data_IF_914933548663
#
_entry.id   IF_914933548663
#
_cell.length_a   1.000
_cell.length_b   1.000
_cell.length_c   1.000
_cell.angle_alpha   90.00
_cell.angle_beta   90.00
_cell.angle_gamma   90.00
#
_symmetry.space_group_name_H-M   'P 1'
#
loop_
_entity.id
_entity.type
_entity.pdbx_description
1 polymer ?
#
# COMPACT_ATOMS: atom_id res chain seq x y z
N UNK A 1 29.76 6.29 35.15
CA UNK A 1 28.90 6.97 34.11
C UNK A 1 30.24 6.50 33.17
N UNK A 2 29.64 5.23 32.69
CA UNK A 2 30.50 4.15 31.77
C UNK A 2 30.39 4.59 30.35
N UNK A 3 31.30 5.54 29.13
CA UNK A 3 31.43 5.57 27.98
C UNK A 3 30.91 4.59 27.11
N UNK A 4 29.81 4.42 26.87
CA UNK A 4 29.83 3.12 26.01
C UNK A 4 29.99 4.10 24.01
N UNK A 5 31.35 3.60 24.07
CA UNK A 5 31.71 3.99 22.56
C UNK A 5 31.49 3.21 21.58
N UNK A 6 30.53 3.66 21.02
CA UNK A 6 29.71 3.03 19.41
C UNK A 6 30.73 3.13 18.91
N UNK A 7 31.99 2.53 18.69
CA UNK A 7 33.01 1.87 17.47
C UNK A 7 32.01 1.79 16.06
N UNK A 8 32.29 2.67 15.34
CA UNK A 8 31.77 2.76 13.73
C UNK A 8 32.59 1.47 13.48
N UNK A 9 32.15 0.32 12.55
CA UNK A 9 32.57 -0.51 11.96
C UNK A 9 33.64 -0.24 10.74
N UNK A 10 34.75 -0.69 10.60
CA UNK A 10 35.71 -0.41 8.87
C UNK A 10 34.39 -0.52 7.97
N UNK A 11 34.86 0.12 7.11
CA UNK A 11 34.29 0.35 5.75
C UNK A 11 34.28 -0.81 4.64
N UNK A 12 32.74 -0.67 4.35
CA UNK A 12 32.76 -1.89 3.48
C UNK A 12 33.09 -3.82 3.46
N UNK A 13 32.96 -4.36 3.87
CA UNK A 13 33.05 -5.98 3.03
C UNK A 13 32.95 -6.41 1.16
N UNK A 14 33.97 -6.32 0.89
CA UNK A 14 33.60 -5.93 -0.55
C UNK A 14 33.02 -6.92 -0.91
N UNK A 15 32.93 -8.05 -0.48
CA UNK A 15 32.57 -9.57 -0.83
C UNK A 15 30.89 -9.60 -0.28
N UNK A 16 29.81 -8.85 0.31
CA UNK A 16 28.69 -8.59 1.28
C UNK A 16 29.21 -8.82 2.66
N UNK A 17 27.96 -9.55 3.06
CA UNK A 17 27.67 -10.36 4.33
C UNK A 17 26.95 -11.59 4.02
N UNK A 18 27.83 -12.64 5.17
CA UNK A 18 27.29 -13.97 5.54
C UNK A 18 26.06 -13.81 6.43
N UNK A 19 24.97 -14.76 5.79
CA UNK A 19 23.66 -14.78 6.65
C UNK A 19 23.33 -15.96 6.70
N UNK A 20 23.36 -16.57 7.97
CA UNK A 20 22.44 -17.94 8.36
C UNK A 20 21.10 -17.87 8.66
N UNK A 21 20.42 -18.08 7.52
CA UNK A 21 18.53 -17.85 7.85
C UNK A 21 17.94 -19.22 8.49
N UNK A 22 19.05 -19.90 9.27
CA UNK A 22 18.55 -21.02 9.85
C UNK A 22 18.47 -20.83 11.64
N UNK A 23 18.93 -19.53 11.69
CA UNK A 23 19.21 -18.89 12.75
C UNK A 23 18.55 -17.60 12.92
N UNK A 24 17.93 -17.73 14.51
CA UNK A 24 16.90 -16.67 15.18
C UNK A 24 15.74 -16.90 15.02
N UNK A 25 14.74 -15.89 13.97
CA UNK A 25 13.30 -15.92 13.76
C UNK A 25 13.05 -14.96 12.07
N UNK A 26 12.20 -15.71 11.36
CA UNK A 26 11.79 -15.17 10.05
C UNK A 26 10.73 -13.73 10.27
N UNK A 27 10.97 -13.07 9.64
CA UNK A 27 9.35 -11.88 9.79
C UNK A 27 8.92 -11.89 8.47
N UNK A 28 8.06 -12.70 7.81
CA UNK A 28 7.43 -13.03 6.70
C UNK A 28 6.87 -11.76 5.78
N UNK A 29 7.09 -10.76 6.96
CA UNK A 29 5.59 -9.08 6.54
C UNK A 29 5.99 -8.42 4.97
N UNK A 30 7.47 -8.52 5.11
CA UNK A 30 8.29 -7.66 4.08
C UNK A 30 8.14 -8.67 2.82
N UNK A 31 8.37 -9.94 3.03
CA UNK A 31 8.64 -10.45 2.10
C UNK A 31 7.32 -11.20 1.07
N UNK A 32 6.03 -11.29 2.12
CA UNK A 32 4.88 -11.69 1.55
C UNK A 32 4.29 -10.33 0.87
N UNK A 33 4.67 -9.23 1.18
CA UNK A 33 4.57 -7.74 0.05
C UNK A 33 5.25 -8.11 -1.61
N UNK A 34 6.50 -8.39 -1.16
CA UNK A 34 7.02 -8.82 -2.61
C UNK A 34 6.27 -10.18 -3.43
N UNK A 35 6.43 -11.24 -2.58
CA UNK A 35 5.30 -12.21 -3.95
C UNK A 35 4.26 -11.90 -3.72
N UNK A 36 3.32 -11.15 -3.24
CA UNK A 36 2.08 -10.31 -3.61
C UNK A 36 1.89 -9.54 -5.08
N UNK A 37 3.27 -8.70 -4.80
CA UNK A 37 3.03 -7.32 -5.87
C UNK A 37 3.07 -8.16 -6.95
N UNK A 38 2.53 -7.50 -7.77
CA UNK A 38 3.02 -7.20 -10.11
C UNK A 38 3.95 -6.39 -10.09
N UNK A 39 4.14 -6.78 -11.53
CA UNK A 39 5.32 -6.16 -12.32
C UNK A 39 5.18 -4.52 -12.30
N UNK A 40 3.64 -4.56 -12.34
CA UNK A 40 3.56 -3.36 -12.56
C UNK A 40 3.22 -1.82 -11.44
N UNK A 41 2.94 -3.08 -10.61
CA UNK A 41 2.78 -2.37 -8.73
C UNK A 41 4.48 -1.78 -8.13
N UNK A 42 5.34 -2.55 -8.60
CA UNK A 42 6.54 -2.09 -8.40
C UNK A 42 7.21 -1.21 -9.03
N UNK A 43 8.20 -0.44 -7.90
CA UNK A 43 8.86 0.95 -8.08
C UNK A 43 10.26 0.59 -8.00
N UNK A 44 11.46 1.71 -8.78
CA UNK A 44 12.85 1.56 -8.34
C UNK A 44 13.33 2.55 -7.67
N UNK A 45 12.46 3.65 -7.35
CA UNK A 45 12.91 5.04 -6.83
C UNK A 45 11.53 5.54 -6.22
N UNK A 46 11.78 6.34 -5.11
CA UNK A 46 10.61 6.94 -4.41
C UNK A 46 10.68 8.18 -5.21
N UNK A 47 11.20 8.63 -6.57
CA UNK A 47 10.54 9.28 -7.21
C UNK A 47 9.32 8.96 -8.24
N UNK A 48 9.65 7.77 -8.25
CA UNK A 48 8.81 7.30 -9.67
C UNK A 48 7.80 6.75 -8.84
N UNK A 49 7.96 6.21 -7.76
CA UNK A 49 6.80 5.82 -6.49
C UNK A 49 5.69 7.14 -6.51
N UNK A 50 6.23 8.21 -5.85
CA UNK A 50 5.67 9.33 -5.95
C UNK A 50 5.11 9.95 -6.80
N UNK A 51 5.68 9.86 -8.25
CA UNK A 51 4.97 10.58 -9.73
C UNK A 51 3.89 9.62 -9.83
N UNK A 52 3.72 8.42 -9.65
CA UNK A 52 2.78 7.42 -9.98
C UNK A 52 1.70 7.69 -9.13
N UNK A 53 1.39 7.80 -7.34
CA UNK A 53 0.32 8.29 -6.47
C UNK A 53 0.02 9.41 -6.59
N UNK A 54 1.35 10.25 -6.81
CA UNK A 54 0.41 11.80 -7.02
C UNK A 54 -0.62 12.16 -8.37
N UNK A 55 -0.15 10.99 -9.47
CA UNK A 55 -0.52 11.38 -10.60
C UNK A 55 -2.19 10.87 -10.58
N UNK A 56 -2.21 9.79 -9.90
CA UNK A 56 -3.48 9.18 -9.14
C UNK A 56 -4.35 9.91 -8.12
N UNK A 57 -3.66 10.71 -7.35
CA UNK A 57 -4.48 11.65 -6.57
C UNK A 57 -5.21 12.90 -7.14
N UNK A 58 -4.00 13.64 -7.90
CA UNK A 58 -4.26 14.56 -8.88
C UNK A 58 -5.90 14.37 -9.68
N UNK A 59 -6.26 13.02 -10.38
CA UNK A 59 -6.98 11.96 -11.29
C UNK A 59 -8.54 11.89 -9.98
N UNK A 60 -8.15 11.63 -8.51
CA UNK A 60 -8.96 11.44 -7.40
C UNK A 60 -10.08 12.93 -7.02
N UNK A 61 -11.36 12.25 -6.73
CA UNK A 61 -12.35 13.39 -6.32
C UNK A 61 -13.16 12.77 -4.88
N UNK A 62 -13.08 13.67 -3.92
CA UNK A 62 -13.73 13.30 -2.77
C UNK A 62 -15.18 13.75 -2.81
N UNK A 63 -15.76 13.22 -2.37
CA UNK A 63 -17.46 13.32 -2.02
C UNK A 63 -17.76 13.24 -0.29
N UNK A 64 -18.72 14.02 -0.03
CA UNK A 64 -19.24 13.63 1.11
C UNK A 64 -20.73 14.32 0.40
N UNK A 65 -21.66 13.09 0.92
CA UNK A 65 -22.75 12.85 0.30
C UNK A 65 -24.03 12.34 1.27
N UNK A 66 -25.00 12.46 1.13
CA UNK A 66 -26.17 12.25 1.97
C UNK A 66 -26.44 10.87 0.99
N UNK A 67 -26.65 9.88 2.00
CA UNK A 67 -26.82 7.87 1.94
C UNK A 67 -28.18 7.87 1.12
N UNK A 68 -29.24 8.76 1.58
CA UNK A 68 -30.53 8.46 0.63
C UNK A 68 -30.86 9.16 -0.28
N UNK A 69 -29.67 10.11 -0.81
CA UNK A 69 -29.72 10.71 -1.97
C UNK A 69 -28.66 10.03 -2.96
N UNK A 70 -28.22 9.02 -2.13
CA UNK A 70 -27.80 7.83 -3.50
C UNK A 70 -28.62 6.90 -4.23
N UNK A 71 -28.35 7.07 -5.37
CA UNK A 71 -29.15 6.30 -6.53
C UNK A 71 -28.65 4.98 -7.11
N UNK A 72 -29.10 3.73 -6.86
CA UNK A 72 -27.98 2.70 -7.15
C UNK A 72 -29.21 2.00 -8.08
N UNK A 73 -28.82 2.11 -9.45
CA UNK A 73 -29.36 1.80 -10.93
C UNK A 73 -28.44 0.42 -11.53
N UNK A 74 -29.31 -0.37 -11.85
CA UNK A 74 -29.08 -1.91 -12.52
C UNK A 74 -28.89 -1.75 -14.02
N UNK A 75 -27.55 -2.13 -15.03
CA UNK A 75 -27.63 -1.67 -16.49
C UNK A 75 -28.48 -3.20 -17.04
N UNK A 76 -30.12 -2.08 -17.54
CA UNK A 76 -30.94 -3.06 -18.56
C UNK A 76 -30.30 -3.73 -19.47
N UNK A 77 -29.02 -3.64 -20.43
CA UNK A 77 -28.76 -4.29 -21.55
C UNK A 77 -27.21 -5.38 -20.90
N UNK A 78 -27.21 -5.33 -19.58
CA UNK A 78 -25.98 -6.06 -18.97
C UNK A 78 -26.44 -6.48 -17.47
N UNK A 79 -26.41 -7.48 -17.02
CA UNK A 79 -26.85 -7.82 -15.57
C UNK A 79 -25.98 -7.87 -14.21
N UNK A 80 -24.33 -8.04 -15.13
CA UNK A 80 -23.17 -8.14 -14.49
C UNK A 80 -22.92 -6.22 -13.88
N UNK A 81 -24.03 -5.15 -14.42
CA UNK A 81 -23.11 -3.55 -14.02
C UNK A 81 -24.25 -2.96 -13.54
N UNK A 82 -23.58 -3.12 -12.86
CA UNK A 82 -24.10 -1.75 -11.97
C UNK A 82 -23.39 -0.17 -11.44
N UNK A 83 -24.27 0.61 -11.22
CA UNK A 83 -24.00 2.18 -10.90
C UNK A 83 -24.48 2.86 -10.22
N UNK A 84 -23.51 3.76 -9.21
CA UNK A 84 -24.50 5.07 -8.53
C UNK A 84 -24.45 5.58 -8.91
N UNK A 85 -25.87 6.80 -8.64
CA UNK A 85 -26.22 8.27 -9.41
C UNK A 85 -25.63 9.26 -7.90
N UNK A 86 -24.58 9.22 -8.05
CA UNK A 86 -23.89 10.43 -7.01
C UNK A 86 -24.33 12.07 -6.96
N UNK A 87 -24.99 12.42 -5.73
CA UNK A 87 -25.72 14.18 -5.92
C UNK A 87 -24.40 14.53 -6.32
N UNK A 88 -24.42 15.71 -7.71
CA UNK A 88 -23.53 16.70 -7.87
C UNK A 88 -22.50 15.98 -8.68
N UNK A 89 -22.84 14.68 -9.16
CA UNK A 89 -22.12 13.97 -10.09
C UNK A 89 -22.60 14.07 -11.67
N UNK A 90 -21.75 14.68 -12.42
CA UNK A 90 -22.07 14.62 -14.00
C UNK A 90 -21.77 13.41 -14.55
N UNK A 91 -21.80 11.99 -14.18
CA UNK A 91 -21.86 11.56 -14.84
C UNK A 91 -21.67 9.59 -13.75
N UNK A 92 -22.32 8.74 -13.90
CA UNK A 92 -22.71 7.88 -13.36
C UNK A 92 -21.87 7.06 -12.74
N UNK A 93 -21.27 6.28 -11.46
CA UNK A 93 -19.92 6.02 -11.33
C UNK A 93 -20.37 4.44 -10.62
N UNK A 94 -19.30 4.13 -11.40
CA UNK A 94 -18.47 2.33 -10.96
C UNK A 94 -17.91 2.08 -10.25
N UNK A 95 -18.60 1.08 -9.04
CA UNK A 95 -18.43 0.43 -7.99
C UNK A 95 -17.03 -0.54 -8.40
N UNK A 96 -16.12 -0.10 -7.63
CA UNK A 96 -15.20 -1.47 -8.05
C UNK A 96 -15.74 -2.81 -7.08
N UNK A 97 -14.30 -3.92 -7.01
CA UNK A 97 -14.76 -4.80 -6.13
C UNK A 97 -15.12 -4.42 -4.60
N UNK A 98 -13.83 -3.95 -4.04
CA UNK A 98 -13.88 -3.17 -3.18
C UNK A 98 -14.83 -2.19 -2.32
N UNK A 99 -14.82 -1.28 -3.25
CA UNK A 99 -16.03 -0.55 -3.11
C UNK A 99 -17.82 -0.98 -2.71
N UNK A 100 -17.60 -1.58 -3.61
CA UNK A 100 -18.66 -2.40 -3.45
C UNK A 100 -18.91 -3.20 -2.31
N UNK A 101 -17.76 -3.89 -1.81
CA UNK A 101 -17.68 -4.44 -0.44
C UNK A 101 -17.91 -3.70 0.51
N UNK A 102 -17.65 -2.47 0.77
CA UNK A 102 -17.57 -1.17 1.52
C UNK A 102 -19.26 -0.46 1.54
N UNK A 103 -19.57 -0.82 0.51
CA UNK A 103 -21.11 0.07 0.31
C UNK A 103 -22.04 -0.87 1.06
N UNK A 104 -21.78 -2.67 0.66
CA UNK A 104 -22.54 -3.40 1.46
C UNK A 104 -22.34 -3.42 2.86
N UNK A 105 -20.82 -3.74 3.62
CA UNK A 105 -21.02 -3.35 4.87
C UNK A 105 -21.07 -2.05 5.15
N UNK A 106 -21.30 -0.88 5.34
CA UNK A 106 -22.02 0.40 5.31
C UNK A 106 -23.68 0.31 5.68
N UNK A 107 -23.72 -0.50 5.23
CA UNK A 107 -25.49 -0.63 4.82
C UNK A 107 -25.79 -2.08 5.67
N UNK A 108 -24.99 -2.74 6.16
CA UNK A 108 -25.08 -3.67 7.17
C UNK A 108 -25.52 -4.99 5.88
N UNK A 109 -25.42 -5.15 4.79
CA UNK A 109 -25.36 -6.00 3.97
C UNK A 109 -24.22 -7.04 3.43
N UNK A 110 -24.41 -8.21 3.62
CA UNK A 110 -23.38 -9.27 3.20
C UNK A 110 -22.75 -9.05 2.13
N UNK A 111 -21.82 -8.63 1.89
CA UNK A 111 -21.36 -8.25 0.37
C UNK A 111 -20.93 -9.56 -0.39
N UNK A 112 -20.26 -10.39 0.24
CA UNK A 112 -20.26 -12.03 -0.34
C UNK A 112 -21.64 -12.73 -1.14
N UNK A 113 -22.83 -12.20 -0.39
CA UNK A 113 -23.70 -12.98 -0.92
C UNK A 113 -24.08 -11.99 -1.94
N UNK A 114 -24.41 -10.47 -1.74
CA UNK A 114 -24.76 -9.34 -2.99
C UNK A 114 -24.25 -9.65 -4.30
N UNK A 115 -22.94 -10.26 -4.18
CA UNK A 115 -21.93 -10.14 -5.10
C UNK A 115 -22.24 -11.47 -6.27
N UNK A 116 -23.63 -12.15 -5.67
CA UNK A 116 -23.57 -13.73 -5.96
C UNK A 116 -24.86 -13.24 -7.12
N UNK A 117 -26.00 -11.94 -6.59
CA UNK A 117 -26.94 -11.91 -7.30
C UNK A 117 -26.50 -11.22 -8.66
N UNK A 118 -27.70 -10.91 -9.30
CA UNK A 118 -27.67 -10.02 -10.76
C UNK A 118 -27.66 -8.68 -9.98
N UNK A 119 -27.22 -7.79 -11.38
CA UNK A 119 -27.04 -6.28 -10.61
C UNK A 119 -28.43 -5.46 -10.00
N UNK A 120 -29.38 -6.43 -10.82
CA UNK A 120 -31.24 -5.69 -10.18
C UNK A 120 -31.45 -5.65 -8.89
N UNK A 121 -31.08 -7.40 -8.78
CA UNK A 121 -31.53 -7.67 -7.63
C UNK A 121 -30.44 -7.29 -5.75
N UNK A 122 -29.17 -6.81 -6.66
CA UNK A 122 -28.05 -6.50 -5.89
C UNK A 122 -28.43 -5.24 -5.25
N UNK A 123 -28.88 -4.25 -6.71
CA UNK A 123 -29.23 -3.17 -6.72
C UNK A 123 -30.17 -2.98 -6.12
N UNK A 124 -31.41 -3.54 -5.51
CA UNK A 124 -32.66 -3.28 -4.52
C UNK A 124 -32.19 -3.22 -3.29
N UNK A 125 -31.28 -4.15 -2.87
CA UNK A 125 -30.57 -4.33 -1.46
C UNK A 125 -30.18 -3.57 -0.62
N UNK A 126 -28.86 -2.63 -2.21
CA UNK A 126 -27.84 -1.63 -1.81
C UNK A 126 -29.19 -0.42 -1.47
N UNK A 127 -29.85 -0.18 -2.79
CA UNK A 127 -30.99 0.96 -2.15
C UNK A 127 -31.61 0.91 -0.93
N UNK A 128 -32.26 0.01 -0.75
CA UNK A 128 -32.88 0.00 0.93
C UNK A 128 -32.13 0.15 1.96
N UNK A 129 -30.59 -0.51 1.47
CA UNK A 129 -29.57 -0.14 2.70
C UNK A 129 -29.36 0.83 2.88
N UNK A 130 -29.22 1.51 1.80
CA UNK A 130 -28.92 3.39 1.70
C UNK A 130 -29.98 4.17 2.32
N UNK A 131 -31.43 3.96 2.00
CA UNK A 131 -32.31 4.48 2.70
C UNK A 131 -32.31 4.62 4.09
N UNK A 132 -32.28 3.35 4.24
CA UNK A 132 -32.70 3.11 5.87
C UNK A 132 -30.61 3.07 6.95
N UNK A 133 -29.88 4.06 5.87
CA UNK A 133 -28.37 4.33 6.54
C UNK A 133 -28.52 5.16 7.66
N UNK A 134 -28.24 4.56 9.26
CA UNK A 134 -27.93 5.27 10.57
C UNK A 134 -27.16 6.39 10.28
N UNK A 135 -25.92 6.73 9.56
CA UNK A 135 -24.84 7.46 9.41
C UNK A 135 -25.17 8.90 8.77
N UNK A 136 -26.09 8.94 8.40
CA UNK A 136 -26.90 9.92 7.44
C UNK A 136 -26.48 9.93 5.99
N UNK A 137 -24.76 9.98 6.26
CA UNK A 137 -24.12 10.33 5.09
C UNK A 137 -22.61 9.59 4.61
N UNK A 138 -21.84 9.32 3.81
CA UNK A 138 -20.82 8.38 3.59
C UNK A 138 -19.57 9.63 2.77
N UNK A 139 -18.45 9.15 2.69
CA UNK A 139 -17.85 9.75 2.18
C UNK A 139 -17.22 8.71 1.01
N UNK A 140 -17.03 9.34 -0.44
CA UNK A 140 -16.46 8.92 -1.78
C UNK A 140 -15.49 9.49 -1.85
N UNK A 141 -14.55 8.56 -2.57
CA UNK A 141 -12.80 8.50 -3.40
C UNK A 141 -13.86 8.18 -4.90
N UNK A 142 -13.73 8.83 -5.74
CA UNK A 142 -13.70 8.48 -7.08
C UNK A 142 -12.61 8.63 -8.20
N UNK A 143 -12.34 8.04 -8.90
CA UNK A 143 -11.49 8.52 -9.93
C UNK A 143 -11.87 8.38 -11.45
N UNK A 144 -11.44 9.05 -12.13
CA UNK A 144 -11.91 9.12 -13.81
C UNK A 144 -10.73 7.72 -14.39
N UNK A 145 -10.70 7.14 -15.06
CA UNK A 145 -9.90 6.02 -15.63
C UNK A 145 -10.68 5.89 -16.83
N UNK A 146 -10.89 6.35 -17.68
CA UNK A 146 -11.74 5.68 -19.23
C UNK A 146 -13.19 6.03 -18.83
N UNK A 147 -13.92 5.38 -17.61
CA UNK A 147 -14.89 5.56 -16.66
C UNK A 147 -14.59 6.33 -15.35
N UNK A 148 -15.63 7.11 -14.31
CA UNK A 148 -15.95 7.38 -13.52
C UNK A 148 -16.14 5.75 -12.34
N UNK A 149 -15.03 5.69 -11.79
CA UNK A 149 -14.88 4.67 -10.52
C UNK A 149 -14.92 4.70 -9.08
N UNK A 150 -15.58 4.21 -8.61
CA UNK A 150 -15.79 4.81 -6.69
C UNK A 150 -14.97 3.78 -6.59
N UNK A 151 -13.41 4.50 -5.86
CA UNK A 151 -12.50 3.62 -5.08
C UNK A 151 -12.94 3.04 -4.02
N UNK A 152 -13.10 4.16 -3.13
CA UNK A 152 -13.92 3.82 -1.88
C UNK A 152 -15.17 4.62 -0.95
N UNK A 153 -15.43 3.80 -0.52
CA UNK A 153 -16.66 3.93 0.41
C UNK A 153 -16.57 3.98 2.25
N UNK A 154 -16.30 5.47 2.43
CA UNK A 154 -16.02 5.37 3.96
C UNK A 154 -16.89 6.32 4.81
N UNK A 155 -16.92 6.38 5.90
CA UNK A 155 -17.60 7.42 6.61
C UNK A 155 -17.42 8.65 6.65
N UNK A 156 -18.31 9.85 7.07
CA UNK A 156 -17.89 11.38 6.95
C UNK A 156 -16.39 11.93 7.13
N UNK A 157 -16.77 11.06 8.40
CA UNK A 157 -15.04 11.54 9.79
C UNK A 157 -13.98 10.86 9.25
N UNK A 158 -13.80 10.02 8.33
CA UNK A 158 -12.88 9.31 7.50
C UNK A 158 -11.87 10.28 7.13
N UNK A 159 -10.89 10.25 8.03
CA UNK A 159 -9.71 11.34 7.20
C UNK A 159 -8.68 10.35 6.70
N UNK A 160 -8.36 11.14 5.34
CA UNK A 160 -7.42 10.56 4.34
C UNK A 160 -6.40 11.22 4.33
N UNK A 161 -5.37 10.45 4.56
CA UNK A 161 -3.87 10.32 4.01
C UNK A 161 -3.35 9.87 2.35
N UNK A 162 -3.44 10.71 1.74
CA UNK A 162 -3.37 10.59 0.07
C UNK A 162 -1.32 9.94 0.22
N UNK A 163 -1.34 8.85 -0.21
CA UNK A 163 -0.23 7.97 -0.63
C UNK A 163 1.02 8.66 -1.17
N UNK A 164 0.60 9.88 -1.80
CA UNK A 164 1.61 10.73 -2.28
C UNK A 164 2.62 11.55 -0.74
N UNK A 165 1.41 12.19 -0.10
CA UNK A 165 1.49 12.37 1.00
C UNK A 165 2.96 11.32 2.31
N UNK A 166 3.03 10.34 2.43
CA UNK A 166 3.56 9.44 2.49
C UNK A 166 4.65 9.42 2.19
N UNK A 167 4.56 8.78 1.16
CA UNK A 167 5.94 8.84 0.07
C UNK A 167 6.82 10.03 -0.01
N UNK A 168 5.82 11.08 0.15
CA UNK A 168 6.76 12.68 0.69
C UNK A 168 7.51 13.37 1.52
N UNK A 169 6.56 12.13 2.64
CA UNK A 169 7.26 11.97 3.61
C UNK A 169 8.05 11.15 4.16
N UNK A 170 8.32 10.15 3.58
CA UNK A 170 9.77 9.14 3.43
C UNK A 170 10.69 9.49 2.70
N UNK A 171 10.94 10.49 1.30
CA UNK A 171 11.63 11.36 0.53
C UNK A 171 12.35 12.18 2.03
N UNK A 172 11.84 12.98 2.35
CA UNK A 172 12.45 14.09 3.09
C UNK A 172 13.35 13.56 3.77
N UNK A 173 13.17 11.95 4.23
CA UNK A 173 14.52 11.25 5.02
C UNK A 173 15.45 10.02 4.51
N UNK A 174 15.22 9.77 3.50
CA UNK A 174 15.56 8.90 2.64
C UNK A 174 16.24 9.34 1.15
N UNK A 175 15.58 10.60 0.83
CA UNK A 175 15.74 10.84 -0.63
C UNK A 175 15.74 10.22 -1.71
N UNK A 176 16.02 9.41 -2.63
CA UNK A 176 15.26 8.69 -3.58
C UNK A 176 15.10 6.94 -3.26
N UNK A 177 15.67 6.89 -2.39
CA UNK A 177 15.82 5.61 -1.64
C UNK A 177 16.61 4.82 -2.33
N UNK A 178 17.33 5.30 -3.58
CA UNK A 178 18.26 4.57 -3.86
C UNK A 178 19.93 4.55 -3.73
N UNK A 179 20.11 4.68 -2.36
CA UNK A 179 21.52 5.02 -1.65
C UNK A 179 21.93 6.66 -1.88
N UNK A 180 21.00 7.43 -2.32
CA UNK A 180 21.27 9.04 -1.97
C UNK A 180 21.55 9.77 -0.52
N UNK A 181 21.10 9.13 0.50
CA UNK A 181 21.32 8.91 1.26
C UNK A 181 21.88 7.40 2.27
N UNK A 182 21.50 7.21 3.92
CA UNK A 182 21.37 5.78 4.29
C UNK A 182 20.44 5.15 4.12
N UNK A 183 19.36 5.72 4.45
CA UNK A 183 18.34 4.79 3.57
C UNK A 183 18.10 4.26 2.36
N UNK A 184 17.94 3.29 1.91
CA UNK A 184 17.75 2.72 0.29
C UNK A 184 16.89 1.61 -0.03
N UNK A 185 16.71 1.39 -1.10
CA UNK A 185 15.71 -0.19 -1.58
C UNK A 185 17.01 -1.33 -0.81
N UNK A 186 16.67 -2.22 -0.10
CA UNK A 186 17.71 -3.44 0.26
C UNK A 186 18.62 -4.22 -0.45
N UNK A 187 19.81 -4.54 -0.28
CA UNK A 187 20.54 -5.39 -1.19
C UNK A 187 19.94 -6.50 -1.51
N UNK A 188 20.82 -7.50 -2.24
CA UNK A 188 20.34 -8.82 -2.56
C UNK A 188 21.10 -10.05 -1.78
N UNK A 189 20.23 -11.02 -0.94
CA UNK A 189 20.46 -12.07 -0.21
C UNK A 189 20.91 -13.37 -1.58
N UNK A 190 22.36 -13.47 -1.88
CA UNK A 190 22.34 -14.71 -2.34
C UNK A 190 22.05 -16.61 -1.98
N UNK A 191 21.01 -16.77 -2.45
CA UNK A 191 20.61 -18.21 -1.46
C UNK A 191 21.56 -19.48 -1.58
N UNK A 192 22.42 -19.10 -2.54
CA UNK A 192 23.37 -20.59 -3.30
C UNK A 192 24.61 -20.30 -2.27
N UNK A 193 24.86 -19.14 -1.66
CA UNK A 193 26.29 -18.68 -0.90
C UNK A 193 25.38 -18.43 0.32
N UNK A 194 24.67 -18.08 0.34
CA UNK A 194 24.23 -17.15 1.73
C UNK A 194 24.96 -15.94 2.03
N UNK A 195 24.96 -14.76 0.65
CA UNK A 195 25.86 -13.71 0.90
C UNK A 195 24.89 -12.46 0.98
N UNK A 196 24.77 -11.70 1.52
CA UNK A 196 23.85 -10.67 1.61
C UNK A 196 24.78 -9.33 0.66
N UNK A 197 24.78 -9.01 -0.09
CA UNK A 197 25.18 -7.72 -1.47
C UNK A 197 24.75 -6.53 -0.96
N UNK A 198 24.77 -5.23 -0.25
CA UNK A 198 24.04 -4.32 0.26
C UNK A 198 24.30 -3.79 -1.07
N UNK A 199 25.28 -3.58 -1.90
CA UNK A 199 25.39 -3.30 -3.54
C UNK A 199 24.79 -3.54 -4.59
N UNK A 200 24.02 -4.58 -4.10
CA UNK A 200 23.18 -5.15 -5.14
C UNK A 200 21.91 -4.03 -6.03
N UNK A 201 21.92 -4.46 -7.41
CA UNK A 201 21.18 -3.60 -8.04
C UNK A 201 19.41 -3.70 -7.92
N UNK A 202 18.77 -2.24 -7.83
CA UNK A 202 17.87 -1.91 -7.67
C UNK A 202 16.71 -2.47 -9.47
N UNK A 203 15.82 -3.40 -9.37
CA UNK A 203 15.56 -4.00 -10.15
C UNK A 203 14.19 -4.37 -9.71
N UNK A 204 13.13 -4.46 -10.44
CA UNK A 204 11.49 -5.25 -10.78
C UNK A 204 11.74 -6.31 -9.71
N UNK A 205 12.58 -6.97 -9.34
CA UNK A 205 12.71 -8.05 -8.98
C UNK A 205 13.21 -8.03 -7.97
N UNK A 206 13.85 -7.21 -6.83
CA UNK A 206 14.73 -6.79 -6.09
C UNK A 206 13.99 -5.32 -5.12
N UNK A 207 13.33 -4.45 -5.84
CA UNK A 207 13.24 -3.68 -4.63
C UNK A 207 11.87 -3.83 -4.26
N UNK A 208 11.82 -3.04 -2.98
CA UNK A 208 10.80 -3.11 -1.94
C UNK A 208 9.62 -1.76 -1.57
N UNK A 209 9.96 -1.25 -2.95
CA UNK A 209 8.55 -0.03 -3.00
C UNK A 209 7.67 -0.72 -3.96
N UNK A 210 6.13 -0.39 -3.33
CA UNK A 210 5.01 -0.87 -4.22
C UNK A 210 3.71 -0.11 -4.07
N UNK A 211 3.39 0.04 -4.99
CA UNK A 211 1.91 0.56 -5.36
C UNK A 211 0.88 0.05 -5.81
N UNK A 212 -0.51 -0.53 -5.18
CA UNK A 212 -1.22 -1.05 -5.82
C UNK A 212 -2.30 -0.02 -6.08
N UNK A 213 -3.27 -0.17 -6.59
CA UNK A 213 -4.39 0.49 -6.88
C UNK A 213 -5.28 1.04 -5.47
N UNK A 214 -5.10 -0.07 -4.27
CA UNK A 214 -5.55 0.39 -2.72
C UNK A 214 -4.53 0.85 -2.10
N UNK A 215 -3.30 0.27 -2.05
CA UNK A 215 -1.93 0.86 -0.69
C UNK A 215 -0.36 0.67 -1.20
N UNK A 216 -0.24 1.42 -0.34
CA UNK A 216 1.44 1.25 -0.74
C UNK A 216 2.17 0.97 0.48
N UNK A 217 3.42 0.35 -0.36
CA UNK A 217 4.21 0.20 0.72
C UNK A 217 5.85 0.34 0.49
N UNK A 218 6.29 0.71 1.54
CA UNK A 218 7.77 0.84 1.27
C UNK A 218 8.45 0.42 2.55
N UNK A 219 9.75 -0.27 1.98
CA UNK A 219 10.64 -0.51 2.97
C UNK A 219 12.01 -0.17 2.49
N UNK A 220 12.67 0.28 3.70
CA UNK A 220 14.28 0.93 3.41
C UNK A 220 14.69 0.75 4.48
N UNK A 221 16.07 0.49 4.25
CA UNK A 221 17.05 -0.31 5.34
C UNK A 221 18.37 0.62 5.00
N UNK A 222 19.30 0.40 6.27
CA UNK A 222 20.77 1.10 6.49
C UNK A 222 21.35 0.14 6.75
N UNK A 223 22.00 -0.76 5.51
CA UNK A 223 22.75 -2.00 5.33
C UNK A 223 23.95 -1.53 4.86
N UNK A 224 24.33 -0.36 4.55
CA UNK A 224 26.10 -0.23 5.02
C UNK A 224 26.50 0.48 6.08
N UNK A 225 25.89 0.62 7.05
CA UNK A 225 25.94 1.04 8.19
C UNK A 225 26.01 0.39 9.20
N UNK A 226 26.14 -1.30 9.59
CA UNK A 226 25.58 -2.20 10.41
C UNK A 226 26.23 -2.01 11.70
N UNK A 227 25.10 -2.29 12.75
CA UNK A 227 26.05 -2.10 14.01
C UNK A 227 25.92 -3.26 15.00
N UNK A 228 27.27 -3.69 15.18
CA UNK A 228 27.74 -4.67 16.09
C UNK A 228 27.37 -4.69 17.25
N UNK A 229 26.53 -5.59 17.67
CA UNK A 229 25.77 -5.70 19.29
C UNK A 229 26.34 -7.03 19.56
N UNK A 230 27.79 -7.43 20.10
CA UNK A 230 28.41 -8.36 20.72
C UNK A 230 28.83 -9.65 19.78
N UNK A 231 28.88 -10.79 19.72
CA UNK A 231 29.65 -12.11 19.19
C UNK A 231 28.70 -12.96 19.19
N UNK A 232 28.57 -13.56 17.86
CA UNK A 232 28.36 -14.62 17.97
C UNK A 232 29.36 -15.88 18.66
N UNK A 233 28.88 -17.35 18.98
CA UNK A 233 29.18 -18.41 19.10
C UNK A 233 30.87 -18.80 18.89
N UNK A 234 30.98 -17.99 17.54
CA UNK A 234 31.86 -18.63 16.64
C UNK A 234 32.74 -17.50 16.57
N UNK A 235 32.18 -16.23 17.78
CA UNK A 235 33.30 -15.30 18.01
C UNK A 235 33.47 -14.03 16.90
N UNK A 236 33.07 -14.37 15.77
CA UNK A 236 32.15 -13.09 14.99
C UNK A 236 31.45 -12.16 15.88
N UNK A 237 31.84 -10.72 14.63
CA UNK A 237 31.00 -9.53 14.88
C UNK A 237 29.12 -10.13 14.88
N UNK A 238 28.72 -9.72 15.87
CA UNK A 238 26.84 -10.04 15.58
C UNK A 238 26.53 -8.56 15.09
N UNK A 239 26.06 -8.76 13.37
CA UNK A 239 25.57 -7.85 13.05
C UNK A 239 24.08 -7.10 13.18
N UNK A 240 23.83 -6.28 12.97
CA UNK A 240 22.24 -5.54 13.01
C UNK A 240 22.45 -4.34 12.06
N UNK A 241 21.07 -4.91 11.01
CA UNK A 241 21.25 -3.87 9.94
C UNK A 241 19.34 -2.88 10.43
N UNK A 242 19.49 -1.76 10.57
CA UNK A 242 18.08 -1.08 10.64
C UNK A 242 17.40 -0.85 9.33
N UNK A 243 16.22 -0.75 9.51
CA UNK A 243 15.14 -0.66 8.50
C UNK A 243 13.95 -0.97 9.03
N UNK A 244 13.09 0.20 7.66
CA UNK A 244 12.26 0.67 8.52
C UNK A 244 10.85 0.51 7.34
N UNK A 245 9.69 -0.37 7.60
CA UNK A 245 8.35 -0.11 6.30
C UNK A 245 7.57 1.13 7.15
N UNK A 246 7.15 1.81 5.71
CA UNK A 246 5.87 2.70 5.94
C UNK A 246 4.45 2.17 4.81
N UNK A 247 3.72 1.64 5.19
CA UNK A 247 1.70 1.32 4.57
C UNK A 247 1.27 2.29 4.62
N UNK A 248 0.33 2.85 3.28
CA UNK A 248 -1.04 3.50 3.48
C UNK A 248 -1.69 3.17 2.90
N UNK A 249 -3.33 3.18 3.18
CA UNK A 249 -4.74 2.77 2.24
C UNK A 249 -4.97 3.75 2.10
N UNK A 250 -5.40 4.43 0.96
CA UNK A 250 -5.83 5.44 0.57
C UNK A 250 -7.61 4.90 0.80
N UNK A 251 -7.76 3.83 0.11
CA UNK A 251 -9.53 3.49 0.51
C UNK A 251 -9.60 2.76 1.53
N UNK A 252 -8.87 3.47 2.41
CA UNK A 252 -9.74 2.20 4.02
C UNK A 252 -8.80 0.82 3.75
N UNK A 253 -8.95 -0.03 4.91
CA UNK A 253 -8.85 -1.37 5.77
C UNK A 253 -10.19 -2.03 6.24
#
# INVERSE_FOLDING_TARGET
MTHMEIQSPTRVAPNGYKVDVGRGQSIGRVSSEWFNRPADERYLSLTDLHNSVKRRSERSKTRIVDSEAIRVEASRDNPERLTLMLPDANAPVAPTHWSFGQLASLVGAPAAYLRQLPAPLAGINLQHGLLNHRAEQIKTLEIENGRLELRAVTGPDYGRIFDHELVEAVQKIAGNGTGDTRWKVPGVLDWSTHIYNPNGDISKDTTTLYASDRDIFVFLVDDLNPIEAGRLPSGEPDLYFRGFYAWNSEVGS
#
